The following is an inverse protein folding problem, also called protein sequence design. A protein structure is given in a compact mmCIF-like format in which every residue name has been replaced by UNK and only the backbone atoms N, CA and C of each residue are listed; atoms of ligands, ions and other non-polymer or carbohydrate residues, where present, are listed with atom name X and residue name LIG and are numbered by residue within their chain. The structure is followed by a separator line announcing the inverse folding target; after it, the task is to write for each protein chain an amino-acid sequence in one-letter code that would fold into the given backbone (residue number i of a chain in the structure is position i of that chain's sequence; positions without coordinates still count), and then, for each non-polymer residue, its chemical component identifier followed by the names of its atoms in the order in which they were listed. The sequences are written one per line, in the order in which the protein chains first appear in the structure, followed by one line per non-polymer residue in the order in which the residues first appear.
data_IF_142786927886
#
_entry.id   IF_142786927886
#
_cell.length_a   1.000
_cell.length_b   1.000
_cell.length_c   1.000
_cell.angle_alpha   90.00
_cell.angle_beta   90.00
_cell.angle_gamma   90.00
#
_symmetry.space_group_name_H-M   'P 1'
#
loop_
_entity.id
_entity.type
_entity.pdbx_description
1 polymer ?
#
# COMPACT_ATOMS: atom_id res chain seq x y z
N UNK A 1 -14.39 -2.80 7.43
CA UNK A 1 -14.14 -3.94 6.92
C UNK A 1 -13.19 -5.23 7.48
N UNK A 2 -13.51 -6.25 6.65
CA UNK A 2 -13.09 -7.13 7.39
C UNK A 2 -11.73 -8.02 6.53
N UNK A 3 -9.82 -7.92 7.08
CA UNK A 3 -8.94 -8.61 6.47
C UNK A 3 -8.77 -9.72 7.09
N UNK A 4 -8.30 -10.57 6.50
CA UNK A 4 -8.25 -12.20 6.74
C UNK A 4 -9.18 -12.50 8.41
N UNK A 5 -8.84 -12.56 9.39
CA UNK A 5 -9.08 -12.73 10.63
C UNK A 5 -9.33 -11.78 11.21
N UNK A 6 -8.98 -10.08 11.34
CA UNK A 6 -9.22 -8.98 11.84
C UNK A 6 -10.15 -8.32 10.80
N UNK A 7 -10.78 -7.64 12.43
CA UNK A 7 -11.94 -6.88 11.88
C UNK A 7 -11.54 -5.10 11.77
N UNK A 8 -11.45 -4.16 11.18
CA UNK A 8 -10.91 -2.62 10.84
C UNK A 8 -11.73 -1.64 10.78
N UNK A 9 -12.02 -1.06 11.52
CA UNK A 9 -12.80 0.23 11.57
C UNK A 9 -12.04 1.10 10.55
N UNK A 10 -13.14 1.75 9.58
CA UNK A 10 -13.08 2.54 8.50
C UNK A 10 -12.81 3.86 8.86
N UNK A 11 -13.02 4.15 10.09
CA UNK A 11 -12.97 6.19 10.63
C UNK A 11 -12.73 5.65 11.91
N UNK A 12 -11.83 6.92 12.33
CA UNK A 12 -11.45 7.50 13.87
C UNK A 12 -10.39 6.54 14.53
N UNK A 13 -9.84 5.95 13.55
CA UNK A 13 -8.51 5.13 13.54
C UNK A 13 -7.61 5.06 12.84
N UNK A 14 -6.51 5.19 12.89
CA UNK A 14 -5.57 5.36 11.24
C UNK A 14 -4.22 3.82 11.59
N UNK A 15 -4.59 3.06 11.28
CA UNK A 15 -3.77 1.52 11.08
C UNK A 15 -2.41 1.67 10.39
N UNK A 16 -1.39 0.56 10.70
CA UNK A 16 -0.36 0.77 10.18
C UNK A 16 -0.19 -0.31 9.00
N UNK A 17 0.35 -0.10 7.94
CA UNK A 17 0.34 -0.92 6.98
C UNK A 17 2.37 -1.08 6.67
N UNK A 18 2.76 -2.24 7.22
CA UNK A 18 4.34 -2.24 6.95
C UNK A 18 4.71 -2.98 6.14
N UNK A 19 5.42 -1.80 5.26
CA UNK A 19 5.96 -2.66 3.81
C UNK A 19 7.63 -3.70 4.21
N UNK A 20 6.93 -4.80 3.19
CA UNK A 20 7.84 -5.50 3.58
C UNK A 20 8.43 -5.97 2.03
N UNK A 21 9.63 -4.94 1.22
CA UNK A 21 9.96 -6.12 0.45
C UNK A 21 10.78 -7.17 -0.01
N UNK A 22 10.59 -8.24 -0.77
CA UNK A 22 11.23 -9.60 -0.84
C UNK A 22 12.38 -9.33 -2.15
N UNK A 23 13.09 -8.18 -2.71
CA UNK A 23 13.21 -8.14 -3.99
C UNK A 23 14.98 -8.48 -3.44
N UNK A 24 15.77 -8.83 -4.63
CA UNK A 24 17.29 -9.12 -4.06
C UNK A 24 17.99 -8.43 -3.60
N UNK A 25 17.79 -7.15 -3.96
CA UNK A 25 18.57 -5.41 -3.29
C UNK A 25 18.24 -5.52 -1.63
N UNK A 26 17.07 -5.98 -1.13
CA UNK A 26 16.62 -5.80 -0.14
C UNK A 26 17.21 -6.51 1.13
N UNK A 27 17.99 -7.17 0.59
CA UNK A 27 18.81 -8.38 1.42
C UNK A 27 20.21 -8.73 0.63
N UNK A 28 21.05 -8.45 0.93
CA UNK A 28 22.39 -7.79 -0.33
C UNK A 28 23.58 -8.99 0.07
N UNK A 29 23.52 -9.90 1.15
CA UNK A 29 24.41 -10.57 1.37
C UNK A 29 24.50 -12.01 1.66
N UNK A 30 23.68 -12.27 1.35
CA UNK A 30 23.21 -13.81 1.83
C UNK A 30 22.84 -14.70 0.64
N UNK A 31 23.03 -16.02 0.18
CA UNK A 31 21.82 -17.07 -0.72
C UNK A 31 20.36 -17.06 0.08
N UNK A 32 19.52 -17.87 -0.92
CA UNK A 32 18.22 -17.98 -0.34
C UNK A 32 17.46 -18.32 0.56
N UNK A 33 18.53 -18.61 1.50
CA UNK A 33 18.02 -19.30 2.80
C UNK A 33 18.15 -18.02 3.68
N UNK A 34 18.97 -17.10 3.58
CA UNK A 34 19.24 -15.96 4.09
C UNK A 34 18.07 -14.69 4.27
N UNK A 35 17.81 -14.91 2.88
CA UNK A 35 16.72 -13.89 2.31
C UNK A 35 15.48 -14.13 2.95
N UNK A 36 14.50 -15.52 3.06
CA UNK A 36 13.61 -16.47 4.00
C UNK A 36 13.66 -15.72 5.53
N UNK A 37 14.61 -16.22 6.05
CA UNK A 37 15.33 -15.88 7.95
C UNK A 37 14.97 -14.42 7.86
N UNK A 38 15.59 -13.04 6.57
CA UNK A 38 15.86 -11.94 7.19
C UNK A 38 14.36 -11.32 6.93
N UNK A 39 13.88 -12.01 5.99
CA UNK A 39 11.74 -11.46 5.71
C UNK A 39 11.37 -11.55 6.92
N UNK A 40 11.19 -13.28 7.56
CA UNK A 40 10.40 -13.74 8.72
C UNK A 40 11.04 -12.51 10.10
N UNK A 41 12.46 -12.55 10.42
CA UNK A 41 12.74 -11.60 11.26
C UNK A 41 12.06 -10.32 11.26
N UNK A 42 12.39 -9.71 9.70
CA UNK A 42 11.85 -8.40 9.47
C UNK A 42 10.08 -8.08 9.54
N UNK A 43 9.42 -9.24 9.62
CA UNK A 43 8.20 -9.11 9.82
C UNK A 43 7.76 -9.41 11.14
N UNK A 44 8.56 -9.71 12.14
CA UNK A 44 8.19 -10.07 13.21
C UNK A 44 8.39 -8.78 14.05
N UNK A 45 9.75 -8.33 13.69
CA UNK A 45 10.25 -7.11 14.23
C UNK A 45 9.08 -5.82 13.60
N UNK A 46 8.33 -5.88 12.51
CA UNK A 46 7.26 -5.23 12.30
C UNK A 46 5.96 -5.39 13.37
N UNK A 47 5.75 -7.00 13.26
CA UNK A 47 4.81 -6.76 14.50
C UNK A 47 4.58 -6.88 16.14
N UNK A 48 5.87 -7.00 16.34
CA UNK A 48 6.12 -6.23 17.78
C UNK A 48 6.13 -4.73 17.86
N UNK A 49 6.83 -4.13 16.36
CA UNK A 49 6.45 -2.62 16.60
C UNK A 49 4.99 -1.89 16.46
N UNK A 50 4.21 -2.82 16.52
CA UNK A 50 2.59 -2.44 16.50
C UNK A 50 2.01 -2.13 14.61
N UNK A 51 2.31 -3.21 13.65
CA UNK A 51 1.68 -3.65 12.30
C UNK A 51 0.60 -3.91 12.42
N UNK A 52 -0.21 -3.40 11.63
CA UNK A 52 -1.75 -4.34 11.62
C UNK A 52 -1.85 -4.68 10.28
N UNK A 53 -1.31 -4.42 9.22
CA UNK A 53 -0.70 -5.46 8.01
C UNK A 53 0.53 -5.37 7.57
N UNK A 54 0.96 -6.71 7.19
CA UNK A 54 2.52 -6.60 6.30
C UNK A 54 1.97 -6.58 4.91
N UNK A 55 2.56 -5.74 3.61
CA UNK A 55 2.56 -5.62 3.01
C UNK A 55 3.96 -6.08 2.23
N UNK A 56 3.67 -7.57 1.19
CA UNK A 56 4.96 -8.51 0.47
C UNK A 56 4.60 -7.66 -1.09
N UNK A 57 5.99 -7.25 -1.42
CA UNK A 57 6.40 -6.55 -2.61
C UNK A 57 7.59 -7.69 -3.24
N UNK A 58 6.86 -8.11 -4.15
CA UNK A 58 8.35 -9.08 -4.85
C UNK A 58 8.91 -8.25 -6.16
N UNK A 59 8.65 -7.32 -6.78
CA UNK A 59 9.03 -6.01 -7.93
C UNK A 59 9.05 -4.12 -7.14
N UNK A 60 10.22 -3.79 -7.52
CA UNK A 60 10.55 -2.81 -7.65
C UNK A 60 9.45 -1.94 -7.75
N UNK A 61 8.85 -0.86 -7.41
CA UNK A 61 7.66 -0.11 -8.35
C UNK A 61 8.67 1.29 -7.90
N UNK A 62 10.22 1.74 -7.68
CA UNK A 62 10.88 3.07 -7.60
C UNK A 62 10.79 3.40 -9.75
N UNK A 63 10.95 4.48 -9.71
CA UNK A 63 11.09 5.13 -10.52
C UNK A 63 12.72 4.60 -11.46
N UNK A 64 12.16 4.34 -12.68
CA UNK A 64 13.37 3.43 -12.97
C UNK A 64 13.51 2.04 -12.48
N UNK A 65 12.66 1.34 -11.97
CA UNK A 65 12.52 -0.33 -12.07
C UNK A 65 12.39 -0.69 -13.51
N UNK A 66 13.28 -1.89 -13.38
CA UNK A 66 13.32 -3.35 -14.28
C UNK A 66 11.75 -4.21 -14.30
N UNK A 67 11.22 -3.88 -15.34
CA UNK A 67 10.15 -5.43 -15.01
C UNK A 67 10.22 -6.32 -14.66
N UNK A 68 10.17 -7.41 -14.17
CA UNK A 68 10.32 -8.80 -13.95
C UNK A 68 8.74 -10.02 -14.68
N UNK A 69 9.27 -10.84 -15.22
CA UNK A 69 7.97 -11.93 -15.15
C UNK A 69 7.35 -11.85 -14.07
N UNK A 70 6.21 -12.60 -14.10
CA UNK A 70 5.15 -13.29 -13.21
C UNK A 70 5.69 -14.06 -12.42
N UNK A 71 6.45 -14.56 -13.49
CA UNK A 71 6.75 -16.05 -12.86
C UNK A 71 8.17 -16.02 -11.74
N UNK A 72 8.88 -14.91 -12.24
CA UNK A 72 10.16 -14.65 -11.54
C UNK A 72 9.40 -13.76 -10.18
N UNK A 73 8.42 -12.52 -10.17
CA UNK A 73 7.68 -12.14 -8.60
C UNK A 73 7.10 -13.29 -7.87
N UNK A 74 6.48 -14.59 -8.40
CA UNK A 74 5.46 -15.54 -7.96
C UNK A 74 7.10 -16.36 -6.78
N UNK A 75 8.03 -16.27 -8.01
CA UNK A 75 8.87 -17.35 -7.13
C UNK A 75 9.46 -16.71 -5.63
N UNK A 76 9.16 -15.06 -5.55
CA UNK A 76 9.64 -14.28 -4.49
C UNK A 76 8.85 -14.11 -3.20
N UNK A 77 7.30 -13.74 -3.66
CA UNK A 77 6.12 -13.60 -2.86
C UNK A 77 5.55 -14.77 -2.41
N UNK A 78 5.17 -15.76 -3.47
CA UNK A 78 4.27 -16.68 -2.57
C UNK A 78 5.45 -17.92 -1.62
N UNK A 79 6.47 -17.93 -1.52
CA UNK A 79 7.03 -18.91 -0.51
C UNK A 79 7.00 -18.02 1.12
N UNK A 80 7.23 -16.51 0.99
CA UNK A 80 7.38 -15.48 2.10
C UNK A 80 5.99 -15.26 1.96
N UNK A 81 4.51 -15.41 1.69
CA UNK A 81 3.53 -15.38 2.18
C UNK A 81 2.78 -16.92 3.05
N UNK A 82 3.60 -18.13 2.57
CA UNK A 82 3.45 -19.24 3.07
C UNK A 82 3.91 -19.35 4.35
N UNK A 83 5.47 -18.82 4.47
CA UNK A 83 5.91 -18.79 5.72
C UNK A 83 5.53 -17.84 6.67
N UNK A 84 5.26 -16.74 6.17
CA UNK A 84 4.67 -15.90 7.34
C UNK A 84 3.28 -16.36 7.77
N UNK A 85 2.16 -16.86 6.85
CA UNK A 85 0.97 -17.15 7.75
C UNK A 85 1.57 -18.81 8.32
N UNK A 86 2.09 -19.24 8.35
CA UNK A 86 2.50 -20.30 9.28
C UNK A 86 2.48 -19.77 10.51
N UNK A 87 3.44 -18.72 10.84
CA UNK A 87 4.71 -17.80 12.01
C UNK A 87 3.55 -17.35 12.86
N UNK A 88 2.72 -16.41 11.67
CA UNK A 88 2.40 -15.14 12.72
C UNK A 88 0.35 -14.77 11.96
N UNK A 89 -0.13 -14.69 13.28
CA UNK A 89 -1.42 -14.10 12.93
C UNK A 89 -1.31 -12.53 12.70
N UNK A 90 -1.59 -12.17 11.55
CA UNK A 90 -1.81 -10.79 10.94
C UNK A 90 -2.10 -10.86 9.22
N UNK A 91 -2.83 -10.16 9.35
CA UNK A 91 -3.18 -10.30 7.76
C UNK A 91 -1.95 -9.88 6.89
N UNK A 92 -1.90 -10.30 5.41
CA UNK A 92 -0.96 -10.27 4.41
C UNK A 92 -1.33 -9.32 3.48
N UNK A 93 -1.07 -8.31 3.30
CA UNK A 93 -1.01 -7.74 1.62
C UNK A 93 -0.15 -8.49 0.67
N UNK A 94 -0.46 -8.25 -0.59
CA UNK A 94 0.91 -8.23 -1.71
C UNK A 94 0.44 -7.09 -2.67
N UNK A 95 2.02 -6.90 -2.77
CA UNK A 95 2.10 -5.17 -3.61
C UNK A 95 2.37 -6.11 -5.27
N UNK A 96 1.11 -5.80 -5.88
CA UNK A 96 1.45 -6.38 -6.98
C UNK A 96 -0.03 -5.82 -8.10
N UNK A 97 0.45 -5.70 -9.42
CA UNK A 97 -0.25 -4.92 -10.31
C UNK A 97 -0.89 -6.23 -11.17
N UNK A 98 -0.19 -7.23 -11.00
CA UNK A 98 -0.20 -8.42 -12.38
C UNK A 98 -1.28 -9.35 -11.26
N UNK A 99 -2.45 -10.25 -12.35
CA UNK A 99 -3.51 -10.91 -12.24
C UNK A 99 -2.63 -12.88 -11.51
N UNK A 100 -1.60 -12.77 -12.50
CA UNK A 100 -0.75 -14.14 -11.97
C UNK A 100 -0.55 -13.99 -10.95
N UNK A 101 -0.01 -13.44 -10.28
CA UNK A 101 0.80 -12.99 -9.16
C UNK A 101 0.11 -13.12 -7.82
N UNK A 102 -0.76 -12.13 -8.07
CA UNK A 102 -2.44 -12.25 -7.26
C UNK A 102 -3.04 -13.44 -7.10
N UNK A 103 -3.27 -14.11 -8.07
CA UNK A 103 -3.54 -15.27 -7.73
C UNK A 103 -2.96 -16.59 -7.04
N UNK A 104 -1.30 -16.29 -7.51
CA UNK A 104 -0.46 -17.22 -6.23
C UNK A 104 -0.45 -16.89 -5.27
N UNK A 105 -0.40 -15.67 -4.78
CA UNK A 105 -0.47 -14.97 -3.59
C UNK A 105 -1.54 -15.19 -2.53
N UNK A 106 -3.09 -15.17 -3.64
CA UNK A 106 -3.86 -15.66 -3.12
C UNK A 106 -3.83 -17.09 -2.13
N UNK A 107 -3.70 -18.03 -3.21
CA UNK A 107 -3.30 -19.43 -3.10
C UNK A 107 -2.33 -19.50 -2.15
N UNK A 108 -1.30 -18.75 -1.88
CA UNK A 108 -0.14 -18.95 -0.81
C UNK A 108 -0.97 -18.59 0.60
N UNK A 109 -2.14 -17.60 0.69
CA UNK A 109 -2.56 -16.95 1.76
C UNK A 109 -2.71 -15.47 1.87
N UNK A 110 -2.52 -14.58 1.42
CA UNK A 110 -2.82 -13.51 0.95
C UNK A 110 -4.09 -13.06 1.39
N UNK A 111 -4.40 -12.31 2.05
CA UNK A 111 -5.98 -11.62 2.77
C UNK A 111 -6.08 -10.14 1.97
N UNK A 112 -5.38 -9.46 1.40
CA UNK A 112 -5.34 -8.35 0.75
C UNK A 112 -4.81 -8.16 -0.93
N UNK A 113 -5.18 -7.55 -1.14
CA UNK A 113 -4.38 -7.22 -3.07
C UNK A 113 -4.48 -5.87 -3.02
N UNK A 114 -3.24 -5.13 -2.96
CA UNK A 114 -2.73 -3.83 -3.12
C UNK A 114 -2.83 -3.40 -4.67
N UNK A 115 -2.94 -2.84 -5.46
CA UNK A 115 -2.62 -3.10 -6.81
C UNK A 115 -2.41 -1.19 -6.73
N UNK A 116 -1.20 -0.97 -7.02
CA UNK A 116 -0.81 0.21 -7.77
C UNK A 116 -0.97 0.63 -9.11
N UNK A 117 -2.14 -0.11 -9.58
CA UNK A 117 -3.15 0.54 -11.04
C UNK A 117 -4.50 0.61 -11.21
N UNK A 118 -4.38 0.17 -9.71
CA UNK A 118 -6.21 0.13 -9.70
C UNK A 118 -7.00 -0.67 -11.10
N UNK A 119 -6.73 -1.61 -11.18
CA UNK A 119 -7.17 -2.48 -11.84
C UNK A 119 -7.16 -2.44 -13.50
N UNK A 120 -6.25 -1.49 -13.71
CA UNK A 120 -5.80 -0.94 -15.34
C UNK A 120 -4.88 -1.14 -16.02
N UNK A 121 -3.73 -2.06 -15.30
CA UNK A 121 -2.66 -2.12 -15.78
C UNK A 121 -3.15 -4.06 -16.18
N UNK A 122 -3.65 -4.69 -15.39
CA UNK A 122 -3.92 -6.15 -15.84
C UNK A 122 -5.29 -6.42 -15.87
N UNK A 123 -5.97 -6.40 -17.28
CA UNK A 123 -7.94 -6.70 -17.32
C UNK A 123 -8.36 -7.94 -15.92
N UNK A 124 -7.10 -8.38 -15.99
CA UNK A 124 -8.15 -9.67 -15.08
C UNK A 124 -7.81 -10.13 -14.10
N UNK A 125 -7.01 -9.26 -13.40
CA UNK A 125 -7.09 -8.42 -11.82
C UNK A 125 -8.56 -8.40 -11.12
N UNK A 126 -9.06 -7.48 -12.16
CA UNK A 126 -10.22 -7.40 -11.46
C UNK A 126 -11.35 -8.56 -11.19
N UNK A 127 -11.24 -10.12 -12.16
CA UNK A 127 -11.80 -10.53 -11.69
C UNK A 127 -11.60 -12.01 -10.99
N UNK A 128 -9.92 -12.05 -10.88
CA UNK A 128 -9.10 -12.24 -9.87
C UNK A 128 -9.66 -12.14 -8.47
N UNK A 129 -9.90 -10.81 -7.99
CA UNK A 129 -10.10 -10.16 -7.07
C UNK A 129 -11.86 -10.63 -6.59
N UNK A 130 -12.53 -10.17 -7.29
CA UNK A 130 -13.94 -10.69 -7.16
C UNK A 130 -14.34 -12.47 -6.85
N UNK A 131 -13.48 -13.16 -7.61
CA UNK A 131 -13.34 -14.73 -7.21
C UNK A 131 -13.03 -14.93 -5.80
N UNK A 132 -11.87 -14.25 -5.31
CA UNK A 132 -11.42 -14.66 -4.08
C UNK A 132 -12.16 -13.94 -3.09
N UNK A 133 -13.40 -12.80 -3.12
CA UNK A 133 -13.88 -11.89 -2.51
C UNK A 133 -12.85 -11.19 -1.18
N UNK A 134 -11.66 -11.04 -2.12
CA UNK A 134 -10.78 -10.46 -1.24
C UNK A 134 -11.26 -9.01 -0.77
N UNK A 135 -10.93 -8.14 0.06
CA UNK A 135 -10.31 -6.47 0.13
C UNK A 135 -9.32 -6.35 -1.16
N UNK A 136 -9.26 -5.12 -1.31
CA UNK A 136 -8.56 -4.61 -2.16
C UNK A 136 -8.10 -3.14 -1.85
N UNK A 137 -7.00 -3.06 -2.02
CA UNK A 137 -5.98 -1.34 -2.18
C UNK A 137 -5.92 -1.04 -3.59
N UNK A 138 -7.02 -0.04 -4.29
CA UNK A 138 -6.77 0.07 -5.60
C UNK A 138 -6.28 1.46 -5.95
N UNK A 139 -5.33 1.92 -6.03
CA UNK A 139 -4.20 2.91 -6.47
C UNK A 139 -4.52 3.59 -7.83
N UNK A 140 -4.57 4.94 -7.68
CA UNK A 140 -4.59 6.03 -9.07
C UNK A 140 -3.14 5.85 -9.20
N UNK A 141 -3.28 5.78 -10.60
CA UNK A 141 -1.77 5.78 -11.60
C UNK A 141 -2.14 6.45 -12.45
N UNK A 142 -1.15 7.34 -13.47
CA UNK A 142 -1.72 6.91 -14.89
C UNK A 142 -0.41 6.17 -15.59
N UNK A 143 0.03 6.60 -17.34
CA UNK A 143 1.22 6.40 -17.92
C UNK A 143 1.95 7.48 -18.02
N UNK A 144 0.84 9.27 -18.01
CA UNK A 144 1.29 10.25 -17.99
C UNK A 144 1.59 11.06 -16.98
N UNK A 145 2.33 12.44 -16.52
CA UNK A 145 1.84 13.50 -15.48
C UNK A 145 0.90 14.58 -16.11
N UNK A 146 -0.35 14.51 -17.59
CA UNK A 146 -1.00 15.15 -17.67
C UNK A 146 -1.99 15.13 -16.78
N UNK A 147 -2.63 16.23 -16.65
CA UNK A 147 -3.76 16.42 -15.78
C UNK A 147 -4.22 17.81 -16.55
N UNK A 148 -5.81 17.99 -16.81
CA UNK A 148 -6.26 19.52 -17.10
C UNK A 148 -7.07 19.70 -15.79
N UNK A 149 -7.39 19.12 -15.28
CA UNK A 149 -8.06 19.74 -13.42
C UNK A 149 -7.35 18.47 -12.58
N UNK A 150 -6.47 19.06 -11.85
CA UNK A 150 -5.68 17.50 -11.40
C UNK A 150 -6.46 17.31 -10.07
N UNK A 151 -6.68 17.48 -9.62
CA UNK A 151 -7.76 16.89 -8.29
C UNK A 151 -8.86 16.29 -8.59
N UNK A 152 -9.86 16.68 -9.58
CA UNK A 152 -10.92 16.23 -10.39
C UNK A 152 -10.88 15.51 -11.03
N UNK A 153 -9.71 15.08 -12.11
CA UNK A 153 -9.04 14.15 -12.58
C UNK A 153 -9.12 13.01 -11.89
N UNK A 154 -8.10 12.91 -10.28
CA UNK A 154 -7.69 12.18 -9.50
C UNK A 154 -8.96 11.33 -9.50
N UNK A 155 -9.54 11.88 -8.91
CA UNK A 155 -11.24 11.54 -8.35
C UNK A 155 -12.36 10.80 -9.59
N UNK A 156 -11.97 11.32 -10.37
CA UNK A 156 -12.42 10.62 -12.05
C UNK A 156 -11.93 9.61 -12.57
N UNK A 157 -10.28 9.30 -12.12
CA UNK A 157 -9.96 8.27 -12.36
C UNK A 157 -10.52 6.94 -11.63
N UNK A 158 -10.32 7.35 -10.06
CA UNK A 158 -10.55 6.28 -9.01
C UNK A 158 -12.25 6.08 -9.21
N UNK A 159 -12.78 7.02 -9.68
CA UNK A 159 -14.56 6.29 -9.98
C UNK A 159 -14.59 5.63 -11.04
N UNK A 160 -13.52 5.82 -11.78
CA UNK A 160 -13.28 4.82 -13.10
C UNK A 160 -12.82 3.52 -12.94
N UNK A 161 -12.02 3.64 -11.85
CA UNK A 161 -11.48 2.29 -11.05
C UNK A 161 -12.63 1.66 -10.74
N UNK A 162 -13.71 2.22 -9.43
CA UNK A 162 -14.65 2.02 -8.99
C UNK A 162 -16.25 1.44 -9.64
N UNK A 163 -15.28 1.69 -10.93
CA UNK A 163 -16.89 1.55 -12.00
C UNK A 163 -16.80 -0.21 -12.84
N UNK A 164 -14.98 -0.18 -12.68
CA UNK A 164 -14.39 -1.45 -13.01
C UNK A 164 -14.63 -2.63 -11.68
N UNK A 165 -14.40 -2.33 -10.92
CA UNK A 165 -14.56 -2.89 -9.64
C UNK A 165 -15.97 -3.17 -9.42
N UNK A 166 -17.23 -2.78 -9.63
CA UNK A 166 -18.44 -2.98 -9.73
C UNK A 166 -18.66 -3.91 -10.55
N UNK A 167 -18.64 -3.89 -12.17
CA UNK A 167 -18.63 -4.41 -12.91
C UNK A 167 -18.46 -5.72 -13.07
N UNK A 168 -17.24 -5.94 -12.22
CA UNK A 168 -16.26 -7.48 -11.88
C UNK A 168 -17.20 -7.73 -10.66
N UNK A 169 -17.97 -7.50 -10.19
CA UNK A 169 -18.68 -7.88 -8.79
C UNK A 169 -17.97 -7.56 -7.48
N UNK A 170 -16.83 -6.90 -7.12
CA UNK A 170 -16.34 -6.42 -6.47
C UNK A 170 -17.05 -5.50 -5.61
N UNK A 171 -17.42 -5.47 -4.20
CA UNK A 171 -18.08 -5.10 -3.30
C UNK A 171 -17.39 -3.80 -2.87
N UNK A 172 -18.07 -2.41 -2.71
CA UNK A 172 -17.20 -1.46 -2.30
C UNK A 172 -16.89 -1.43 -0.72
N UNK A 173 -17.46 -2.13 -0.28
CA UNK A 173 -16.83 -2.06 1.06
C UNK A 173 -15.82 -2.79 1.50
N UNK A 174 -15.35 -3.61 0.18
CA UNK A 174 -14.28 -4.12 0.74
C UNK A 174 -12.99 -3.50 -0.39
N UNK A 175 -13.17 -2.48 -0.62
CA UNK A 175 -12.08 -1.22 -1.19
C UNK A 175 -11.61 -0.40 -0.46
N UNK A 176 -10.45 0.01 -0.38
CA UNK A 176 -9.75 0.86 0.10
C UNK A 176 -8.94 1.31 -1.16
N UNK A 177 -9.11 2.76 -1.46
CA UNK A 177 -8.37 3.85 -2.38
C UNK A 177 -7.04 4.33 -2.00
N UNK A 178 -6.03 4.38 -2.77
CA UNK A 178 -4.77 5.20 -2.55
C UNK A 178 -5.07 6.25 -3.57
N UNK A 179 -4.44 7.59 -3.22
CA UNK A 179 -4.40 8.55 -4.38
C UNK A 179 -2.98 8.73 -4.59
N UNK A 180 -2.24 7.87 -4.89
CA UNK A 180 -1.04 7.06 -5.64
C UNK A 180 0.47 8.48 -5.67
N UNK A 181 0.39 9.00 -4.05
CA UNK A 181 1.44 9.96 -4.18
C UNK A 181 3.01 9.34 -4.55
N UNK A 182 3.46 9.79 -5.39
CA UNK A 182 4.90 9.87 -6.18
C UNK A 182 4.85 8.79 -7.10
N UNK A 183 3.25 8.85 -7.69
CA UNK A 183 3.15 8.24 -8.95
C UNK A 183 2.47 8.50 -9.92
N UNK A 184 2.73 9.20 -11.24
CA UNK A 184 2.65 10.06 -12.39
C UNK A 184 1.72 11.60 -12.10
N UNK A 185 2.79 12.01 -11.07
CA UNK A 185 2.59 13.28 -10.54
C UNK A 185 3.92 14.18 -10.01
N UNK A 186 4.00 15.22 -10.62
CA UNK A 186 5.19 16.10 -10.32
C UNK A 186 4.96 16.19 -8.77
N UNK A 187 6.22 17.12 -8.15
CA UNK A 187 5.92 17.51 -6.78
C UNK A 187 5.34 18.22 -6.55
N UNK A 188 4.47 19.32 -6.68
CA UNK A 188 3.49 20.44 -6.52
C UNK A 188 2.47 19.46 -6.61
N UNK A 189 1.92 18.58 -7.36
CA UNK A 189 0.78 17.49 -7.60
C UNK A 189 0.81 17.05 -6.47
N UNK A 190 2.18 16.28 -6.23
CA UNK A 190 2.21 15.10 -4.63
C UNK A 190 2.17 15.96 -3.57
N UNK A 191 2.46 17.22 -3.13
CA UNK A 191 2.07 18.07 -2.56
C UNK A 191 0.18 18.50 -2.31
N UNK A 192 -0.07 18.54 -3.38
CA UNK A 192 -1.67 18.92 -3.73
C UNK A 192 -2.35 17.84 -3.36
N UNK A 193 -2.25 16.69 -3.41
CA UNK A 193 -3.16 15.62 -3.22
C UNK A 193 -2.84 15.35 -1.60
N UNK A 194 -2.14 15.25 -1.14
CA UNK A 194 -1.64 15.20 0.29
C UNK A 194 -2.04 16.25 1.16
N UNK A 195 -2.30 17.33 0.92
CA UNK A 195 -2.85 18.34 1.13
C UNK A 195 -4.19 17.94 1.42
N UNK A 196 -5.00 18.01 0.22
CA UNK A 196 -6.77 17.79 -0.10
C UNK A 196 -7.42 16.40 -0.10
N UNK A 197 -6.76 15.79 0.39
CA UNK A 197 -7.13 13.78 0.81
C UNK A 197 -8.53 13.88 1.04
N UNK A 198 -9.06 14.67 1.53
CA UNK A 198 -11.24 15.06 1.60
C UNK A 198 -11.43 15.14 -0.53
N UNK A 199 -11.30 15.40 -0.95
CA UNK A 199 -11.58 14.89 -2.42
C UNK A 199 -11.62 13.87 -2.62
N UNK A 200 -11.37 13.07 -1.96
CA UNK A 200 -11.58 11.49 -1.92
C UNK A 200 -13.18 10.91 -1.07
N UNK A 201 -13.28 11.85 -0.15
CA UNK A 201 -14.25 11.67 0.34
C UNK A 201 -15.91 11.18 0.14
N UNK A 202 -16.07 12.33 -1.45
CA UNK A 202 -16.95 11.86 -2.65
C UNK A 202 -16.86 10.53 -3.25
N UNK A 203 -16.19 9.80 -3.22
CA UNK A 203 -16.11 8.38 -3.49
C UNK A 203 -16.40 6.95 -2.79
N UNK A 204 -16.53 7.75 -1.41
CA UNK A 204 -16.71 7.03 -0.31
C UNK A 204 -16.34 5.54 -0.18
N UNK A 205 -15.24 5.27 -0.30
CA UNK A 205 -14.04 4.40 0.11
C UNK A 205 -12.91 4.82 1.61
N UNK A 206 -12.56 3.86 2.45
CA UNK A 206 -11.80 4.26 3.02
C UNK A 206 -10.07 4.90 2.23
N UNK A 207 -9.68 6.02 3.09
CA UNK A 207 -8.52 5.80 2.02
C UNK A 207 -7.02 5.34 2.88
N UNK A 208 -5.94 4.63 2.15
CA UNK A 208 -4.95 4.71 2.52
C UNK A 208 -3.65 5.43 1.95
N UNK A 209 -2.91 6.06 2.78
CA UNK A 209 -1.90 6.83 2.35
C UNK A 209 -0.31 6.47 2.43
N UNK A 210 -0.21 6.58 1.00
CA UNK A 210 1.63 6.02 0.75
C UNK A 210 2.54 6.64 0.43
N UNK A 211 2.83 7.77 1.86
CA UNK A 211 4.28 8.87 1.29
C UNK A 211 5.51 8.52 1.98
N UNK A 212 6.11 7.17 2.59
CA UNK A 212 7.26 6.84 3.09
C UNK A 212 8.37 7.26 2.29
N UNK A 213 9.10 7.66 3.05
CA UNK A 213 10.68 8.21 2.32
C UNK A 213 10.46 8.53 0.96
N UNK A 214 9.02 8.92 0.25
CA UNK A 214 9.19 9.04 -1.45
C UNK A 214 9.65 10.20 -1.43
N UNK A 215 9.92 10.57 -2.76
CA UNK A 215 10.54 12.11 -3.74
C UNK A 215 9.95 13.52 -3.03
N UNK A 216 8.86 13.54 -2.71
CA UNK A 216 8.23 14.60 -2.04
C UNK A 216 8.66 15.26 -1.23
N UNK A 217 9.49 13.95 -0.36
CA UNK A 217 10.07 14.50 1.42
C UNK A 217 11.12 14.69 0.87
N UNK A 218 11.94 14.29 -0.05
CA UNK A 218 13.26 14.31 -0.20
C UNK A 218 13.47 15.71 -0.83
N UNK A 219 12.59 16.39 -1.73
CA UNK A 219 12.62 17.67 -2.27
C UNK A 219 11.81 18.49 -1.12
N UNK A 220 11.49 18.33 -0.70
CA UNK A 220 11.32 19.23 0.64
C UNK A 220 12.18 19.57 1.54
N UNK A 221 12.89 18.48 1.44
CA UNK A 221 13.82 18.65 3.36
C UNK A 221 15.27 18.63 2.41
N UNK A 222 15.57 18.60 0.93
CA UNK A 222 17.00 18.35 0.84
C UNK A 222 17.53 16.94 0.89
N UNK A 223 16.91 15.76 1.00
CA UNK A 223 17.71 14.81 2.11
C UNK A 223 17.33 13.80 1.28
N UNK A 224 18.52 12.75 1.46
CA UNK A 224 18.63 11.58 0.89
C UNK A 224 17.35 10.43 1.48
N UNK A 225 16.90 8.99 0.99
CA UNK A 225 15.88 8.63 0.86
C UNK A 225 15.57 7.82 2.17
N UNK A 226 17.10 7.73 2.98
CA UNK A 226 17.80 6.99 4.41
C UNK A 226 17.34 7.96 5.39
N UNK A 227 17.04 9.23 5.19
CA UNK A 227 17.06 10.31 6.21
C UNK A 227 15.50 10.93 5.81
N UNK A 228 14.58 10.41 5.66
CA UNK A 228 13.07 10.64 5.29
C UNK A 228 11.97 10.63 6.36
N UNK A 229 12.93 9.99 7.94
CA UNK A 229 11.66 9.31 8.57
C UNK A 229 10.86 11.03 9.14
N UNK A 230 11.45 11.72 9.34
CA UNK A 230 10.79 12.83 10.11
C UNK A 230 9.81 13.26 9.17
N UNK A 231 9.90 13.45 7.96
CA UNK A 231 9.18 14.16 6.99
C UNK A 231 7.85 12.84 6.87
N UNK A 232 8.05 11.58 6.83
CA UNK A 232 7.19 10.42 6.74
C UNK A 232 6.59 10.46 7.92
N UNK A 233 6.82 10.78 9.16
CA UNK A 233 6.37 11.08 10.35
C UNK A 233 5.13 12.17 9.94
N UNK A 234 5.42 13.53 9.62
CA UNK A 234 4.44 14.57 9.38
C UNK A 234 3.49 14.02 8.61
N UNK A 235 3.47 13.50 7.49
CA UNK A 235 2.55 13.08 6.59
C UNK A 235 1.80 11.92 7.19
N UNK A 236 2.30 10.99 7.86
CA UNK A 236 1.54 10.39 8.81
C UNK A 236 0.33 10.82 9.87
N UNK A 237 0.93 12.47 10.26
CA UNK A 237 -0.36 12.92 10.94
C UNK A 237 -0.82 13.31 10.19
N UNK A 238 -0.49 13.89 9.52
CA UNK A 238 -1.53 14.76 8.43
C UNK A 238 -2.60 13.95 7.85
N UNK A 239 -2.04 12.31 7.53
CA UNK A 239 -3.52 11.24 7.29
C UNK A 239 -4.32 10.89 8.33
N UNK A 240 -3.78 11.00 9.65
CA UNK A 240 -4.57 10.89 10.73
C UNK A 240 -5.84 11.92 10.55
N UNK A 241 -5.31 13.26 10.47
CA UNK A 241 -5.93 14.70 10.72
C UNK A 241 -7.04 14.32 9.56
N UNK A 242 -6.63 13.76 8.26
CA UNK A 242 -7.43 13.83 7.00
C UNK A 242 -8.56 12.54 7.12
N UNK A 243 -8.40 11.19 8.46
CA UNK A 243 -9.27 10.60 8.36
C UNK A 243 -8.83 9.44 7.77
N UNK A 244 -7.70 8.93 7.16
CA UNK A 244 -7.33 8.11 6.46
C UNK A 244 -7.15 7.02 7.15
N UNK A 245 -7.69 5.47 6.59
CA UNK A 245 -7.53 4.30 7.62
C UNK A 245 -6.31 3.46 7.51
N UNK A 246 -5.36 3.51 6.27
CA UNK A 246 -3.92 3.52 6.64
C UNK A 246 -3.29 4.08 6.33
N UNK A 247 -1.83 3.45 6.77
CA UNK A 247 -0.80 4.67 6.15
C UNK A 247 0.61 3.32 5.64
N UNK A 248 0.79 3.10 4.65
CA UNK A 248 1.87 2.15 4.26
C UNK A 248 3.40 2.85 4.03
N UNK A 249 4.27 2.07 5.32
CA UNK A 249 5.32 2.97 6.20
C UNK A 249 6.87 1.53 5.83
N UNK A 250 7.57 2.32 6.18
CA UNK A 250 8.87 1.63 6.18
C UNK A 250 9.32 1.24 7.78
N UNK A 251 9.20 2.50 8.46
CA UNK A 251 9.33 2.40 9.81
C UNK A 251 8.34 2.26 10.94
N UNK A 252 7.48 1.10 11.10
CA UNK A 252 6.28 0.86 11.90
C UNK A 252 6.76 1.47 13.18
N UNK A 253 7.27 1.39 14.22
CA UNK A 253 7.35 2.09 15.57
C UNK A 253 7.38 3.59 15.43
N UNK A 254 8.11 3.91 14.79
CA UNK A 254 8.17 5.33 14.43
C UNK A 254 6.65 6.00 14.33
N UNK A 255 5.72 5.49 12.81
CA UNK A 255 4.43 5.87 12.70
C UNK A 255 3.23 5.35 13.81
N UNK A 256 3.35 4.25 14.21
CA UNK A 256 2.54 4.00 15.36
C UNK A 256 2.66 4.76 16.79
N UNK A 257 3.63 5.52 17.40
CA UNK A 257 3.74 6.30 17.98
C UNK A 257 3.17 7.19 17.71
N UNK A 258 3.72 8.04 15.94
CA UNK A 258 2.96 9.46 15.42
C UNK A 258 1.37 9.87 15.73
N UNK A 259 0.75 8.44 15.17
CA UNK A 259 -0.22 8.42 15.20
C UNK A 259 -0.90 8.30 16.29
N UNK A 260 -0.98 7.31 17.56
CA UNK A 260 -1.26 7.32 18.70
C UNK A 260 -0.68 8.82 19.42
N UNK A 261 -0.30 9.74 19.22
CA UNK A 261 0.17 10.94 19.60
C UNK A 261 -1.15 12.11 19.02
N UNK A 262 -1.15 11.57 17.25
CA UNK A 262 -1.63 12.94 16.64
C UNK A 262 -3.27 12.42 16.95
N UNK A 263 -3.70 10.84 17.34
CA UNK A 263 -5.43 10.54 17.96
C UNK A 263 -5.56 11.27 19.37
N UNK A 264 -4.28 10.94 20.08
CA UNK A 264 -5.08 11.48 21.52
C UNK A 264 -4.97 13.32 21.61
N UNK A 265 -4.08 13.71 20.59
CA UNK A 265 -4.24 15.58 20.53
C UNK A 265 -5.87 15.76 19.91
N UNK A 266 -6.61 14.98 18.97
CA UNK A 266 -7.73 14.98 18.15
C UNK A 266 -8.98 14.66 19.29
N UNK A 267 -8.64 13.81 20.01
CA UNK A 267 -9.67 13.53 21.08
C UNK A 267 -10.17 14.56 22.10
N UNK A 268 -9.38 15.48 22.17
CA UNK A 268 -9.30 16.44 23.28
C UNK A 268 -10.06 17.60 22.83
#
# INVERSE_FOLDING_TARGET
MRIGNRDFQTSGHTYVMGILNVTPDSFSDGGRWNHMDDALFHAQRMIEEGADILDIGGESTRSGYTRISDEEEISRVAPVIEALKERFDIPLSVDTYKSGVASAAIAAGADLINDIWGLKADKKMAEVIAKAKLPSCLMHNRETVEYNNFLEDVVSDLQETLNIAKKAGISKDTIILDPGVGFAKNYEQNLAITNHLEVLDTLGCPVLLGTSRKSMIGLTLDLPSDQREEGTMVTTVWAVQKGCMFVRVHNVQANVRAIKMAEALLRN
#
